data_IF_489598291923
#
_entry.id   IF_489598291923
#
_cell.length_a   1.000
_cell.length_b   1.000
_cell.length_c   1.000
_cell.angle_alpha   90.00
_cell.angle_beta   90.00
_cell.angle_gamma   90.00
#
_symmetry.space_group_name_H-M   'P 1'
#
loop_
_entity.id
_entity.type
_entity.pdbx_description
1 polymer ?
#
# COMPACT_ATOMS: atom_id res chain seq x y z
N UNK A 1 11.53 5.23 -12.79
CA UNK A 1 11.06 5.44 -11.30
C UNK A 1 9.49 5.57 -11.64
N UNK A 2 8.81 5.10 -11.33
CA UNK A 2 7.29 4.72 -11.76
C UNK A 2 6.59 5.64 -10.47
N UNK A 3 6.47 6.79 -11.05
CA UNK A 3 5.40 7.32 -9.93
C UNK A 3 4.14 6.64 -9.51
N UNK A 4 4.07 6.29 -7.99
CA UNK A 4 2.60 6.08 -7.53
C UNK A 4 1.59 6.69 -8.20
N UNK A 5 0.98 6.17 -9.05
CA UNK A 5 -0.70 6.53 -9.51
C UNK A 5 -1.81 6.19 -8.70
N UNK A 6 -2.93 7.48 -8.91
CA UNK A 6 -4.15 6.90 -8.82
C UNK A 6 -4.68 5.50 -9.29
N UNK A 7 -5.05 4.71 -8.63
CA UNK A 7 -6.08 3.16 -9.12
C UNK A 7 -5.08 2.10 -8.74
N UNK A 8 -3.56 2.99 -8.87
CA UNK A 8 -2.38 1.65 -8.75
C UNK A 8 -2.63 0.78 -7.20
N UNK A 9 -2.72 -0.52 -7.61
CA UNK A 9 -3.03 -1.72 -5.97
C UNK A 9 -1.64 -1.60 -5.50
N UNK A 10 -1.43 -1.58 -4.73
CA UNK A 10 0.13 -1.80 -3.93
C UNK A 10 0.27 -2.24 -2.77
N UNK A 11 1.08 -3.15 -2.29
CA UNK A 11 1.05 -4.18 -1.24
C UNK A 11 1.81 -2.90 0.07
N UNK A 12 0.46 -3.03 1.24
CA UNK A 12 1.30 -2.42 2.30
C UNK A 12 1.74 -2.52 3.16
N UNK A 13 2.81 -2.27 4.16
CA UNK A 13 4.00 -2.89 4.87
C UNK A 13 4.94 -4.32 4.18
N UNK A 14 5.24 -4.11 3.52
CA UNK A 14 6.27 -5.34 2.77
C UNK A 14 6.52 -6.53 3.64
N UNK A 15 7.41 -5.76 4.68
CA UNK A 15 7.41 -6.79 6.05
C UNK A 15 6.79 -7.01 6.77
N UNK A 16 5.65 -6.66 7.06
CA UNK A 16 4.62 -7.51 7.79
C UNK A 16 4.82 -9.11 7.16
N UNK A 17 4.11 -9.27 8.26
CA UNK A 17 3.93 -11.30 8.18
C UNK A 17 2.94 -11.05 7.26
N UNK A 18 1.48 -10.31 7.35
CA UNK A 18 0.46 -11.06 6.79
C UNK A 18 -0.26 -9.53 5.82
N UNK A 19 0.09 -10.21 4.84
CA UNK A 19 -0.01 -9.44 3.25
C UNK A 19 -1.52 -8.61 2.98
N UNK A 20 -1.16 -7.01 2.82
CA UNK A 20 -2.49 -6.14 3.08
C UNK A 20 -2.29 -5.74 1.64
N UNK A 21 -3.19 -5.39 0.95
CA UNK A 21 -3.83 -5.02 -0.11
C UNK A 21 -4.67 -3.22 -0.42
N UNK A 22 -3.97 -2.50 -0.86
CA UNK A 22 -5.04 -1.21 -1.05
C UNK A 22 -4.86 -1.11 -2.81
N UNK A 23 -5.40 -0.05 -2.67
CA UNK A 23 -5.88 1.01 -4.17
C UNK A 23 -5.53 2.34 -3.66
N UNK A 24 -4.28 2.77 -4.51
CA UNK A 24 -4.25 4.46 -4.41
C UNK A 24 -4.89 5.07 -4.89
N UNK A 25 -5.98 5.93 -3.79
CA UNK A 25 -7.44 6.43 -4.59
C UNK A 25 -6.78 8.11 -4.53
N UNK A 26 -6.02 8.94 -3.37
CA UNK A 26 -5.05 9.68 -3.78
C UNK A 26 -3.92 10.26 -3.68
N UNK A 27 -3.11 10.85 -4.38
CA UNK A 27 -1.02 11.42 -4.28
C UNK A 27 -1.33 12.89 -4.92
N UNK A 28 -0.74 13.34 -3.13
CA UNK A 28 -0.17 14.78 -3.11
C UNK A 28 0.94 14.47 -2.68
N UNK A 29 1.91 16.19 -3.06
CA UNK A 29 2.93 16.37 -2.56
C UNK A 29 3.74 15.84 -1.48
N UNK A 30 2.59 15.77 -0.03
CA UNK A 30 2.71 14.79 1.46
C UNK A 30 2.49 13.98 1.90
N UNK A 31 1.22 13.35 1.16
CA UNK A 31 0.39 12.70 1.54
C UNK A 31 0.09 11.59 0.56
N UNK A 32 -0.12 10.13 0.41
CA UNK A 32 -0.63 9.04 -0.23
C UNK A 32 -2.19 8.46 0.59
N UNK A 33 -3.02 8.75 0.04
CA UNK A 33 -4.23 7.83 0.67
C UNK A 33 -4.56 6.68 -0.37
N UNK A 34 -4.58 5.71 0.69
CA UNK A 34 -4.76 4.35 0.01
C UNK A 34 -6.33 3.51 0.62
N UNK A 35 -6.80 3.34 -0.34
CA UNK A 35 -7.72 2.28 0.15
C UNK A 35 -7.43 0.65 0.30
N UNK A 36 -7.92 0.21 1.37
CA UNK A 36 -7.68 -1.18 1.47
C UNK A 36 -8.56 -1.93 1.16
N UNK A 37 -8.07 -3.15 -0.16
CA UNK A 37 -8.97 -3.42 -0.98
C UNK A 37 -8.94 -5.11 -0.69
N UNK A 38 -7.57 -5.22 0.26
CA UNK A 38 -7.29 -7.00 0.54
C UNK A 38 -6.71 -7.19 1.97
N UNK A 39 -7.37 -8.07 2.83
CA UNK A 39 -6.33 -7.97 3.77
C UNK A 39 -6.07 -9.85 3.92
N UNK A 40 -4.90 -10.65 4.43
CA UNK A 40 -4.96 -11.90 4.43
C UNK A 40 -5.84 -12.22 6.29
N UNK A 41 -6.50 -13.19 5.66
CA UNK A 41 -7.43 -13.66 6.55
C UNK A 41 -6.87 -14.10 7.70
N UNK A 42 -6.04 -14.02 8.23
CA UNK A 42 -5.43 -14.09 9.73
C UNK A 42 -4.89 -13.04 9.97
N UNK A 43 -4.66 -12.05 9.80
CA UNK A 43 -4.58 -10.94 10.01
C UNK A 43 -5.41 -10.22 10.94
N UNK A 44 -5.31 -10.57 12.24
CA UNK A 44 -6.66 -10.43 13.17
C UNK A 44 -6.69 -8.55 13.51
N UNK A 45 -5.71 -7.53 12.47
CA UNK A 45 -5.13 -6.23 13.09
C UNK A 45 -6.68 -5.57 12.87
N UNK A 46 -6.71 -4.00 13.23
CA UNK A 46 -7.62 -3.42 13.59
C UNK A 46 -8.31 -2.42 11.91
N UNK A 47 -7.18 -2.60 10.90
CA UNK A 47 -7.72 -2.36 9.51
C UNK A 47 -8.80 -3.44 9.16
N UNK A 48 -9.38 -2.74 8.04
CA UNK A 48 -11.05 -3.43 7.14
C UNK A 48 -10.74 -3.07 5.96
N UNK A 49 -11.36 -4.09 4.96
CA UNK A 49 -11.05 -3.29 3.58
C UNK A 49 -12.25 -2.59 3.77
N UNK A 50 -12.09 -1.34 2.48
CA UNK A 50 -12.70 -0.57 2.53
C UNK A 50 -12.29 0.72 3.69
N UNK A 51 -11.17 0.23 4.71
CA UNK A 51 -10.77 1.49 5.19
C UNK A 51 -9.80 2.27 4.43
N UNK A 52 -9.61 3.79 5.06
CA UNK A 52 -9.08 4.22 4.09
C UNK A 52 -7.34 4.74 4.63
N UNK A 53 -6.48 4.28 4.03
CA UNK A 53 -5.15 5.05 5.26
C UNK A 53 -4.60 6.37 4.73
N UNK A 54 -3.77 7.40 5.11
CA UNK A 54 -3.07 8.19 5.09
C UNK A 54 -1.91 8.17 5.55
N UNK A 55 -0.85 8.07 4.71
CA UNK A 55 0.37 7.41 4.48
C UNK A 55 1.15 8.91 4.22
N UNK A 56 2.14 9.25 4.49
CA UNK A 56 3.23 10.32 4.38
C UNK A 56 3.63 10.30 3.24
N UNK A 57 4.14 10.52 2.17
CA UNK A 57 4.76 10.76 0.85
C UNK A 57 6.39 10.62 1.16
N UNK A 58 6.89 10.89 2.47
CA UNK A 58 8.40 11.17 2.91
C UNK A 58 8.56 10.29 3.16
N UNK A 59 7.47 9.29 3.86
CA UNK A 59 8.21 8.10 4.59
C UNK A 59 7.84 6.42 4.06
N UNK A 60 6.97 6.67 2.96
CA UNK A 60 7.11 5.41 2.48
C UNK A 60 7.84 4.87 1.49
N UNK A 61 8.75 3.98 1.37
CA UNK A 61 9.14 3.10 0.63
C UNK A 61 7.69 2.62 0.13
N UNK A 62 6.64 3.11 -0.13
CA UNK A 62 5.31 2.42 -1.69
C UNK A 62 6.30 1.28 -2.68
N UNK A 63 6.82 0.19 -2.73
CA UNK A 63 6.94 -0.14 -3.52
C UNK A 63 6.06 -0.58 -4.25
N UNK A 64 5.87 -0.10 -5.47
CA UNK A 64 4.74 -0.86 -6.49
C UNK A 64 5.56 -2.79 -6.45
N UNK A 65 3.97 -3.33 -6.93
CA UNK A 65 4.44 -5.00 -6.38
C UNK A 65 5.66 -5.28 -7.92
N UNK A 66 5.68 -4.43 -9.07
CA UNK A 66 6.86 -4.99 -10.14
C UNK A 66 8.08 -4.97 -9.46
N UNK A 67 8.01 -3.34 -8.37
CA UNK A 67 9.52 -3.00 -7.47
C UNK A 67 9.72 -3.89 -6.21
N UNK A 68 8.55 -4.70 -5.87
CA UNK A 68 8.58 -5.42 -4.80
C UNK A 68 9.36 -6.91 -5.48
N UNK A 69 9.13 -7.28 -6.35
CA UNK A 69 8.88 -8.53 -7.37
C UNK A 69 10.62 -8.05 -7.42
N UNK A 70 10.92 -7.18 -8.10
CA UNK A 70 12.56 -6.69 -8.20
C UNK A 70 13.59 -6.78 -6.99
N UNK A 71 13.24 -6.20 -6.16
CA UNK A 71 14.00 -6.18 -4.84
C UNK A 71 13.68 -7.12 -4.04
N UNK A 72 13.23 -8.29 -3.78
CA UNK A 72 12.98 -9.40 -2.92
C UNK A 72 12.71 -10.63 -3.45
N UNK A 73 12.68 -10.58 -4.70
CA UNK A 73 12.66 -12.00 -5.79
C UNK A 73 13.70 -12.00 -6.34
#
# INVERSE_FOLDING_TARGET
>A
MGKLQVGTRVRLWPKDTYAKYGVVRSVTDRDIIIEITEIDPRDHCRYRIGDKIKLSASRLSVLSEQEFKDRYC
#
